data_IF_290873510182
#
_entry.id   IF_290873510182
#
_cell.length_a   1.000
_cell.length_b   1.000
_cell.length_c   1.000
_cell.angle_alpha   90.00
_cell.angle_beta   90.00
_cell.angle_gamma   90.00
#
_symmetry.space_group_name_H-M   'P 1'
#
loop_
_entity.id
_entity.type
_entity.pdbx_description
1 polymer ?
#
# COMPACT_ATOMS: atom_id res chain seq x y z
N UNK A 1 18.61 8.78 -3.81
CA UNK A 1 17.58 9.01 -4.42
C UNK A 1 16.65 9.70 -3.44
N UNK A 2 15.90 10.66 -2.96
CA UNK A 2 15.40 11.42 -2.17
C UNK A 2 13.79 11.28 -2.84
N UNK A 3 12.73 10.48 -2.24
CA UNK A 3 11.09 10.63 -2.83
C UNK A 3 10.48 11.45 -2.28
N UNK A 4 10.12 12.87 -2.51
CA UNK A 4 9.51 13.72 -1.93
C UNK A 4 7.69 13.42 -2.25
N UNK A 5 7.07 13.14 -0.94
CA UNK A 5 5.32 13.44 -1.07
C UNK A 5 4.32 13.96 -1.29
N UNK A 6 3.52 14.77 -2.61
CA UNK A 6 2.84 15.62 -2.32
C UNK A 6 1.30 14.81 -1.33
N UNK A 7 1.43 15.52 0.30
CA UNK A 7 0.66 14.79 1.23
C UNK A 7 -1.07 15.74 0.47
N UNK A 8 -0.85 16.74 -0.06
CA UNK A 8 -2.21 17.31 -0.71
C UNK A 8 -2.85 16.59 -1.86
N UNK A 9 -1.78 15.77 -2.55
CA UNK A 9 -2.49 15.01 -3.64
C UNK A 9 -2.75 14.01 -3.52
N UNK A 10 -2.06 13.46 -2.07
CA UNK A 10 -2.34 11.94 -1.84
C UNK A 10 -3.96 11.96 -0.63
N UNK A 11 -4.09 13.12 0.09
CA UNK A 11 -5.44 13.06 0.57
C UNK A 11 -6.55 13.05 -0.56
N UNK A 12 -6.43 13.73 -1.44
CA UNK A 12 -7.61 13.85 -2.90
C UNK A 12 -7.72 12.44 -3.25
N UNK A 13 -7.16 11.44 -2.86
CA UNK A 13 -7.02 9.90 -3.70
C UNK A 13 -8.59 9.31 -3.84
N UNK A 14 -9.20 8.30 -4.34
CA UNK A 14 -9.90 7.85 -3.92
C UNK A 14 -9.50 6.78 -2.70
N UNK A 15 -9.44 6.91 -1.76
CA UNK A 15 -9.55 6.28 -0.86
C UNK A 15 -10.63 4.75 -0.46
N UNK A 16 -10.26 3.58 -0.87
CA UNK A 16 -10.56 2.48 0.25
C UNK A 16 -10.78 1.80 1.07
N UNK A 17 -10.89 2.10 2.30
CA UNK A 17 -10.94 1.73 3.72
C UNK A 17 -11.87 0.10 3.56
N UNK A 18 -10.83 -0.44 4.48
CA UNK A 18 -11.33 -1.51 4.79
C UNK A 18 -11.75 -2.49 6.32
N UNK A 19 -11.23 -1.10 7.39
CA UNK A 19 -11.76 -1.21 8.31
C UNK A 19 -11.51 -2.01 9.31
N UNK A 20 -9.39 -2.33 9.29
CA UNK A 20 -8.65 -3.25 9.90
C UNK A 20 -7.44 -1.96 10.12
N UNK A 21 -7.28 -0.99 9.66
CA UNK A 21 -6.16 0.18 9.33
C UNK A 21 -5.41 -0.08 8.15
N UNK A 22 -5.61 -0.66 7.27
CA UNK A 22 -5.70 -0.94 5.50
C UNK A 22 -6.43 -0.16 5.08
N UNK A 23 -6.00 0.90 4.13
CA UNK A 23 -6.52 1.98 2.78
C UNK A 23 -5.78 1.66 1.74
N UNK A 24 -6.45 1.60 0.63
CA UNK A 24 -6.02 1.67 -0.76
C UNK A 24 -6.54 2.31 -1.52
N UNK A 25 -5.72 2.94 -2.16
CA UNK A 25 -6.15 3.72 -3.41
C UNK A 25 -5.29 3.20 -4.71
N UNK A 26 -6.02 2.93 -6.01
CA UNK A 26 -5.55 2.68 -6.85
C UNK A 26 -5.19 3.45 -7.64
N UNK A 27 -4.10 4.10 -8.31
CA UNK A 27 -3.28 5.46 -8.90
C UNK A 27 -3.57 4.96 -10.88
N UNK A 28 -3.20 3.65 -10.83
CA UNK A 28 -3.32 3.80 -12.46
C UNK A 28 -3.78 2.04 -12.86
N UNK A 29 -4.67 1.68 -13.70
CA UNK A 29 -4.41 -0.13 -14.47
C UNK A 29 -4.31 0.24 -15.97
N UNK A 30 -3.56 -0.48 -16.88
CA UNK A 30 -2.74 -1.06 -17.58
C UNK A 30 -3.16 -2.72 -18.20
N UNK A 31 -4.46 -2.93 -18.37
CA UNK A 31 -4.35 -4.47 -18.78
C UNK A 31 -4.47 -5.02 -17.51
N UNK A 32 -3.73 -6.01 -17.63
CA UNK A 32 -4.23 -7.08 -15.79
C UNK A 32 -2.87 -6.64 -15.04
N UNK A 33 -2.05 -5.34 -15.06
CA UNK A 33 -1.24 -4.33 -14.21
C UNK A 33 -1.88 -3.60 -13.30
N UNK A 34 -1.44 -3.33 -12.11
CA UNK A 34 -2.29 -2.31 -11.05
C UNK A 34 -0.78 -1.43 -10.73
N UNK A 35 -1.29 -0.09 -10.45
CA UNK A 35 -0.64 0.93 -9.62
C UNK A 35 -1.44 0.81 -8.42
N UNK A 36 -1.22 0.19 -7.25
CA UNK A 36 -1.97 0.40 -5.98
C UNK A 36 -0.89 1.33 -4.94
N UNK A 37 -1.72 2.33 -4.26
CA UNK A 37 -0.80 2.77 -3.05
C UNK A 37 -1.45 2.43 -1.71
N UNK A 38 -1.30 1.80 -0.82
CA UNK A 38 -1.26 1.34 0.48
C UNK A 38 -1.35 2.26 1.51
N UNK A 39 -1.83 2.46 2.12
CA UNK A 39 -1.50 3.11 3.96
C UNK A 39 -2.03 2.18 4.78
N UNK A 40 -1.19 1.98 5.43
CA UNK A 40 -0.99 1.55 6.78
C UNK A 40 -0.75 1.93 8.20
N UNK A 41 -2.10 1.93 8.97
CA UNK A 41 -1.92 2.75 10.46
C UNK A 41 -0.86 1.97 10.65
N UNK A 42 0.33 2.22 11.35
CA UNK A 42 1.44 1.98 12.57
C UNK A 42 0.98 0.88 13.22
N UNK A 43 -0.42 1.23 14.46
CA UNK A 43 -0.67 0.37 15.28
C UNK A 43 -2.18 -0.53 14.37
N UNK A 44 -1.90 -0.69 13.00
CA UNK A 44 -3.05 -1.40 12.69
C UNK A 44 -2.79 -3.22 12.78
N UNK A 45 -3.59 -3.96 12.36
CA UNK A 45 -3.78 -5.14 13.40
C UNK A 45 -2.68 -5.81 12.06
N UNK A 46 -1.83 -6.74 12.74
CA UNK A 46 -0.94 -7.53 11.86
C UNK A 46 -1.19 -8.19 10.70
N UNK A 47 -3.29 -8.70 10.82
CA UNK A 47 -3.68 -9.42 9.76
C UNK A 47 -4.50 -8.26 8.56
N UNK A 48 -3.79 -6.93 8.56
CA UNK A 48 -4.76 -5.65 7.94
C UNK A 48 -4.25 -6.02 6.20
N UNK A 49 -2.94 -7.09 5.96
CA UNK A 49 -2.13 -7.04 5.07
C UNK A 49 -1.85 -8.78 4.84
N UNK A 50 -3.23 -9.56 4.66
CA UNK A 50 -3.11 -10.76 4.61
C UNK A 50 -1.83 -11.71 3.42
N UNK A 51 -1.32 -12.79 3.90
CA UNK A 51 -0.66 -13.16 3.13
C UNK A 51 -1.68 -13.71 1.83
N UNK A 52 -0.79 -13.15 0.76
CA UNK A 52 -1.69 -13.87 -0.54
C UNK A 52 -0.53 -13.93 -1.47
N UNK A 53 -0.82 -14.88 -2.85
CA UNK A 53 0.25 -15.09 -3.81
C UNK A 53 -0.32 -13.95 -5.02
N UNK A 54 0.63 -13.69 -5.75
CA UNK A 54 0.07 -12.85 -7.29
C UNK A 54 0.65 -13.66 -8.31
N UNK A 55 -0.34 -14.34 -9.24
CA UNK A 55 0.33 -15.02 -10.24
C UNK A 55 0.77 -13.63 -11.38
N UNK A 56 1.91 -13.72 -12.13
CA UNK A 56 2.57 -12.51 -12.41
C UNK A 56 3.81 -11.89 -11.36
N UNK A 57 3.44 -12.19 -10.30
CA UNK A 57 4.55 -11.34 -9.68
C UNK A 57 4.09 -10.07 -8.97
N UNK A 58 4.99 -9.37 -8.32
CA UNK A 58 4.76 -7.95 -7.84
C UNK A 58 5.81 -7.89 -6.81
N UNK A 59 5.66 -6.09 -6.84
CA UNK A 59 7.03 -5.29 -6.63
C UNK A 59 6.42 -3.89 -5.70
N UNK A 60 6.96 -3.96 -4.68
CA UNK A 60 6.59 -2.91 -3.40
C UNK A 60 8.10 -2.09 -3.15
N UNK A 61 7.09 -0.61 -3.20
CA UNK A 61 8.08 0.13 -2.52
C UNK A 61 8.32 1.30 -1.64
N UNK A 62 8.30 0.91 -0.09
CA UNK A 62 8.04 1.61 0.67
C UNK A 62 8.79 2.99 0.46
N UNK A 63 7.62 4.21 0.56
CA UNK A 63 7.57 5.40 0.23
C UNK A 63 7.38 6.34 2.01
N UNK A 64 7.15 5.70 3.18
CA UNK A 64 7.30 6.54 4.15
C UNK A 64 7.19 5.00 5.37
N UNK A 65 8.20 5.38 6.22
CA UNK A 65 7.90 4.10 7.60
C UNK A 65 8.50 2.75 6.78
N UNK A 66 8.22 1.85 7.74
CA UNK A 66 9.31 0.20 7.23
C UNK A 66 8.00 -0.70 6.70
N UNK A 67 8.40 -1.66 6.63
CA UNK A 67 7.67 -3.26 6.85
C UNK A 67 8.82 -3.98 7.49
N UNK A 68 8.33 -5.01 8.03
CA UNK A 68 8.86 -6.22 8.76
C UNK A 68 8.51 -7.23 8.47
N UNK A 69 8.87 -8.19 8.08
CA UNK A 69 8.46 -9.78 7.81
C UNK A 69 8.34 -10.60 8.95
N UNK A 70 8.15 -11.60 8.82
CA UNK A 70 8.14 -12.82 9.71
C UNK A 70 9.58 -13.38 10.29
N UNK A 71 10.60 -12.65 9.65
CA UNK A 71 11.77 -12.19 10.97
C UNK A 71 12.71 -10.84 11.19
N UNK A 72 11.60 -10.00 10.95
CA UNK A 72 12.12 -8.76 11.69
C UNK A 72 12.27 -8.06 10.72
#
# INVERSE_FOLDING_TARGET
>A
MRIQLDEEALNKLSWRDFGNGLSMARLAREGARELVLYRIRAEGDPKAFLKHEHVGGEFYLVLKGGIEDETG
#
